data_IF_340839353157
#
_entry.id   IF_340839353157
#
_cell.length_a   1.000
_cell.length_b   1.000
_cell.length_c   1.000
_cell.angle_alpha   90.00
_cell.angle_beta   90.00
_cell.angle_gamma   90.00
#
_symmetry.space_group_name_H-M   'P 1'
#
loop_
_entity.id
_entity.type
_entity.pdbx_description
1 polymer ?
#
# COMPACT_ATOMS: atom_id res chain seq x y z
N UNK A 1 -28.32 40.34 56.49
CA UNK A 1 -27.20 39.44 56.31
C UNK A 1 -26.64 38.33 55.21
N UNK A 2 -26.68 38.26 54.44
CA UNK A 2 -26.44 37.11 53.20
C UNK A 2 -25.31 36.78 52.83
N UNK A 3 -24.64 35.96 52.85
CA UNK A 3 -23.39 35.53 52.66
C UNK A 3 -23.51 34.66 51.17
N UNK A 4 -22.99 34.76 50.11
CA UNK A 4 -23.06 34.02 49.18
C UNK A 4 -21.43 32.77 49.24
N UNK A 5 -22.20 31.82 48.83
CA UNK A 5 -21.26 30.20 48.38
C UNK A 5 -20.50 30.26 47.55
N UNK A 6 -19.35 30.15 47.91
CA UNK A 6 -18.47 29.98 47.00
C UNK A 6 -18.49 28.32 46.02
N UNK A 7 -18.72 28.21 45.14
CA UNK A 7 -18.67 27.17 44.01
C UNK A 7 -17.44 26.39 44.00
N UNK A 8 -16.34 26.23 43.99
CA UNK A 8 -15.28 25.78 43.53
C UNK A 8 -15.37 24.90 42.41
N UNK A 9 -15.80 24.81 40.96
CA UNK A 9 -15.18 24.12 40.27
C UNK A 9 -13.89 23.65 40.13
N UNK A 10 -14.39 21.83 40.22
CA UNK A 10 -13.21 21.17 39.67
C UNK A 10 -12.70 21.34 38.58
N UNK A 11 -12.27 21.67 37.84
CA UNK A 11 -11.34 21.02 36.54
C UNK A 11 -10.53 19.82 36.36
N UNK A 12 -11.20 18.83 35.77
CA UNK A 12 -10.48 17.40 35.64
C UNK A 12 -9.84 17.78 34.25
N UNK A 13 -8.28 17.98 34.72
CA UNK A 13 -7.12 17.83 33.33
C UNK A 13 -7.53 16.24 33.26
N UNK A 14 -8.06 15.82 31.91
CA UNK A 14 -7.81 14.75 31.66
C UNK A 14 -6.31 14.38 30.65
N UNK A 15 -5.41 14.16 30.97
CA UNK A 15 -3.99 13.77 30.71
C UNK A 15 -4.40 12.35 29.98
N UNK A 16 -4.58 12.49 28.60
CA UNK A 16 -4.37 11.78 27.31
C UNK A 16 -2.84 11.47 27.28
N UNK A 17 -2.42 10.33 28.14
CA UNK A 17 -1.23 9.38 27.72
C UNK A 17 -1.49 8.82 26.52
N UNK A 18 -0.37 9.06 24.93
CA UNK A 18 -0.30 8.89 23.95
C UNK A 18 0.16 7.12 24.52
N UNK A 19 -1.45 6.66 24.22
CA UNK A 19 -0.94 4.57 23.55
C UNK A 19 0.25 4.36 23.05
N UNK A 20 1.32 3.97 23.82
CA UNK A 20 2.43 3.50 23.17
C UNK A 20 1.86 2.15 22.61
N UNK A 21 2.00 2.32 21.11
CA UNK A 21 1.93 1.62 20.56
C UNK A 21 2.80 -0.27 20.69
N UNK A 22 2.24 -0.87 21.26
CA UNK A 22 3.52 -2.10 21.87
C UNK A 22 3.12 -2.41 20.44
N UNK A 23 4.99 -2.53 20.36
CA UNK A 23 5.45 -3.38 19.25
C UNK A 23 5.48 -4.32 18.86
N UNK A 24 5.02 -5.24 17.89
CA UNK A 24 4.91 -6.40 17.66
C UNK A 24 5.74 -7.16 17.72
N UNK A 25 5.89 -8.71 18.34
CA UNK A 25 7.48 -8.99 18.73
C UNK A 25 8.41 -9.55 17.11
N UNK A 26 9.56 -8.83 16.96
CA UNK A 26 10.06 -9.19 15.49
C UNK A 26 10.65 -10.33 16.11
N UNK A 27 10.71 -11.22 14.64
CA UNK A 27 11.70 -12.96 14.59
C UNK A 27 12.85 -11.75 14.56
N UNK A 28 14.02 -12.48 15.17
CA UNK A 28 15.31 -12.25 14.85
C UNK A 28 15.46 -13.23 13.30
N UNK A 29 15.96 -12.41 12.63
CA UNK A 29 16.43 -12.99 11.40
C UNK A 29 17.62 -14.10 11.68
N UNK A 30 17.69 -15.27 11.10
CA UNK A 30 18.52 -16.16 11.22
C UNK A 30 20.21 -15.54 10.13
N UNK A 31 21.08 -16.04 10.74
CA UNK A 31 22.36 -15.79 10.36
C UNK A 31 22.58 -15.96 8.90
N UNK A 32 22.60 -14.94 8.52
CA UNK A 32 23.27 -14.73 6.95
C UNK A 32 21.68 -13.74 5.88
N UNK A 33 20.60 -13.77 6.74
CA UNK A 33 19.53 -13.28 5.99
C UNK A 33 19.82 -12.10 6.38
N UNK A 34 20.42 -11.27 6.96
CA UNK A 34 20.47 -9.96 7.10
C UNK A 34 20.52 -9.16 5.70
N UNK A 35 19.66 -8.85 4.62
CA UNK A 35 20.09 -8.08 3.39
C UNK A 35 20.23 -6.68 4.17
N UNK A 36 21.31 -6.41 4.36
CA UNK A 36 21.39 -4.61 4.37
C UNK A 36 21.55 -4.16 2.95
N UNK A 37 20.75 -3.53 2.96
CA UNK A 37 20.28 -2.77 1.91
C UNK A 37 21.17 -1.41 2.46
N UNK A 38 21.82 -0.50 2.01
CA UNK A 38 22.69 0.26 2.74
C UNK A 38 21.18 1.88 2.80
N UNK A 39 20.34 1.57 2.36
CA UNK A 39 19.46 2.52 2.01
C UNK A 39 18.11 2.10 2.59
N UNK A 40 18.02 1.27 3.22
CA UNK A 40 16.89 0.97 4.24
C UNK A 40 15.67 0.15 3.67
N UNK A 41 15.68 -0.19 2.64
CA UNK A 41 15.02 -1.43 1.47
C UNK A 41 15.30 -2.60 2.56
N UNK A 42 14.89 -3.01 3.09
CA UNK A 42 14.68 -4.06 4.43
C UNK A 42 13.15 -4.36 4.24
N UNK A 43 12.89 -5.86 4.20
CA UNK A 43 11.76 -6.52 5.00
C UNK A 43 12.06 -6.86 6.34
N UNK A 44 11.42 -6.57 6.96
CA UNK A 44 10.91 -6.81 8.67
C UNK A 44 10.13 -7.98 8.43
N UNK A 45 10.81 -9.05 9.36
CA UNK A 45 9.65 -10.02 9.73
C UNK A 45 8.91 -10.03 11.02
N UNK A 46 7.68 -9.51 10.95
CA UNK A 46 7.27 -9.70 12.39
C UNK A 46 6.10 -11.05 12.62
N UNK A 47 5.98 -11.68 13.19
CA UNK A 47 5.15 -12.72 13.83
C UNK A 47 3.32 -12.13 14.23
N UNK A 48 2.53 -12.13 13.29
CA UNK A 48 1.12 -11.56 13.61
C UNK A 48 0.68 -12.86 14.70
N UNK A 49 0.32 -13.81 14.58
CA UNK A 49 -0.14 -14.68 15.09
C UNK A 49 0.42 -16.07 14.78
N UNK A 50 -0.02 -17.03 15.25
CA UNK A 50 0.14 -18.49 15.31
C UNK A 50 0.44 -19.24 13.96
N UNK A 51 1.65 -18.94 12.98
CA UNK A 51 1.17 -19.49 11.12
C UNK A 51 1.18 -18.33 10.79
N UNK A 52 1.47 -17.10 11.43
CA UNK A 52 1.19 -16.00 10.29
C UNK A 52 2.44 -15.03 10.36
N UNK A 53 3.04 -14.03 9.57
CA UNK A 53 3.96 -13.64 9.48
C UNK A 53 3.47 -12.05 8.28
N UNK A 54 3.90 -11.15 8.94
CA UNK A 54 4.09 -10.09 8.37
C UNK A 54 5.65 -9.51 7.51
N UNK A 55 5.82 -9.58 6.40
CA UNK A 55 7.39 -9.40 5.65
C UNK A 55 6.71 -7.43 5.27
N UNK A 56 7.16 -6.85 6.34
CA UNK A 56 7.13 -5.22 5.44
C UNK A 56 8.03 -4.34 5.41
N UNK A 57 8.50 -3.56 4.96
CA UNK A 57 10.08 -2.05 4.99
C UNK A 57 9.31 -1.84 6.13
N UNK A 58 10.63 -1.47 6.70
CA UNK A 58 10.24 -0.20 8.48
C UNK A 58 10.82 1.44 7.81
N UNK A 59 9.85 1.74 9.01
CA UNK A 59 9.94 3.10 8.72
C UNK A 59 11.18 3.62 8.42
N UNK A 60 11.31 4.62 8.22
CA UNK A 60 10.62 5.49 7.64
C UNK A 60 9.71 5.39 6.29
N UNK A 61 8.87 6.25 6.14
CA UNK A 61 8.05 5.76 4.75
C UNK A 61 8.70 6.16 3.33
N UNK A 62 9.04 5.82 2.59
CA UNK A 62 9.50 5.41 1.21
C UNK A 62 9.42 5.97 0.20
N UNK A 63 9.71 6.83 -0.61
CA UNK A 63 9.85 6.87 -1.84
C UNK A 63 8.81 6.11 -3.11
N UNK A 64 9.71 5.09 -3.23
CA UNK A 64 9.15 4.02 -3.41
C UNK A 64 9.01 2.72 -2.67
N UNK A 65 7.82 2.91 -1.77
CA UNK A 65 7.60 1.80 -1.07
C UNK A 65 7.55 0.60 -1.64
N UNK A 66 8.07 -0.64 -0.92
CA UNK A 66 7.37 -2.05 -0.85
C UNK A 66 5.97 -2.43 -0.65
N UNK A 67 5.13 -2.92 -1.16
CA UNK A 67 3.93 -3.47 -0.61
C UNK A 67 4.59 -4.72 0.74
N UNK A 68 3.56 -4.82 1.73
CA UNK A 68 3.38 -5.58 2.65
C UNK A 68 2.92 -7.32 1.86
N UNK A 69 3.76 -8.32 2.46
CA UNK A 69 3.65 -9.62 2.27
C UNK A 69 3.48 -10.28 3.48
N UNK A 70 2.32 -10.82 3.31
CA UNK A 70 1.91 -11.79 4.76
C UNK A 70 1.71 -13.21 4.08
N UNK A 71 2.23 -13.94 5.03
CA UNK A 71 2.39 -15.24 4.73
C UNK A 71 1.70 -16.09 5.48
N UNK A 72 0.65 -17.00 5.58
CA UNK A 72 -0.06 -17.51 6.03
C UNK A 72 0.01 -19.34 6.02
N UNK A 73 1.01 -19.82 7.02
CA UNK A 73 1.41 -21.36 7.28
C UNK A 73 -0.14 -22.40 7.27
N UNK A 74 -0.09 -23.14 6.14
CA UNK A 74 -1.01 -24.24 6.10
C UNK A 74 -0.61 -25.10 6.59
N UNK A 75 -1.81 -26.49 6.61
CA UNK A 75 -1.32 -27.64 6.80
C UNK A 75 0.08 -28.34 5.73
N UNK A 76 0.05 -27.90 4.36
CA UNK A 76 0.63 -28.46 3.09
C UNK A 76 1.69 -27.54 2.94
N UNK A 77 1.39 -25.94 3.30
CA UNK A 77 2.50 -25.17 2.65
C UNK A 77 1.91 -23.63 3.13
N UNK A 78 2.43 -23.03 2.78
CA UNK A 78 2.63 -21.23 2.77
C UNK A 78 1.20 -20.89 1.68
N UNK A 79 0.46 -20.21 2.23
CA UNK A 79 -0.05 -19.01 1.55
C UNK A 79 0.15 -17.35 1.28
N UNK A 80 1.14 -16.83 0.23
CA UNK A 80 1.30 -15.59 0.62
C UNK A 80 0.04 -14.21 0.10
N UNK A 81 -0.03 -13.53 0.39
CA UNK A 81 -1.09 -12.44 0.44
C UNK A 81 0.01 -11.58 -0.16
N UNK A 82 -0.08 -10.83 -1.87
CA UNK A 82 1.01 -10.29 -1.99
C UNK A 82 2.68 -11.15 -2.34
N UNK A 83 3.46 -10.58 -3.66
CA UNK A 83 4.45 -11.21 -3.83
C UNK A 83 5.79 -10.17 -3.75
N UNK A 84 5.34 -8.83 -3.32
CA UNK A 84 6.31 -8.31 -3.11
C UNK A 84 6.72 -7.03 -4.58
N UNK A 85 7.76 -6.24 -4.57
CA UNK A 85 7.74 -5.43 -5.18
C UNK A 85 8.67 -5.51 -6.27
N UNK A 86 9.57 -6.25 -6.09
CA UNK A 86 10.93 -6.54 -6.80
C UNK A 86 11.09 -8.09 -7.13
N UNK A 87 12.10 -8.77 -8.03
CA UNK A 87 12.71 -10.09 -7.81
C UNK A 87 13.53 -10.22 -7.05
N UNK A 88 13.90 -9.26 -6.22
CA UNK A 88 15.34 -9.56 -4.95
C UNK A 88 14.12 -9.18 -4.21
N UNK A 89 13.66 -8.32 -3.96
CA UNK A 89 12.24 -8.27 -2.52
C UNK A 89 11.33 -9.64 -2.10
N UNK A 90 11.06 -10.65 -3.49
CA UNK A 90 10.58 -11.64 -3.37
C UNK A 90 11.70 -12.90 -2.89
N UNK A 91 12.82 -12.87 -3.45
CA UNK A 91 13.88 -13.91 -3.06
C UNK A 91 13.94 -13.06 -1.23
N UNK A 92 14.25 -12.55 -1.07
CA UNK A 92 13.68 -12.11 0.63
C UNK A 92 13.21 -12.73 1.06
N UNK A 93 12.15 -12.15 0.97
CA UNK A 93 10.97 -13.32 1.65
C UNK A 93 10.89 -14.40 1.67
N UNK A 94 11.45 -14.94 0.43
CA UNK A 94 11.11 -16.63 0.41
C UNK A 94 12.50 -17.53 1.30
N UNK A 95 13.36 -16.39 1.51
CA UNK A 95 15.21 -16.95 2.35
C UNK A 95 14.13 -16.52 3.48
N UNK A 96 13.56 -15.56 4.22
CA UNK A 96 13.48 -15.36 5.40
C UNK A 96 12.20 -16.52 5.76
N UNK A 97 11.63 -16.83 5.02
CA UNK A 97 10.49 -17.85 5.14
C UNK A 97 10.80 -19.06 5.41
N UNK A 98 11.88 -19.72 4.47
CA UNK A 98 12.56 -20.72 4.20
C UNK A 98 13.44 -21.22 6.04
N UNK A 99 13.46 -19.69 6.60
CA UNK A 99 14.08 -20.06 7.92
C UNK A 99 13.53 -20.08 8.96
N UNK A 100 11.72 -19.64 8.78
CA UNK A 100 11.15 -19.98 9.69
C UNK A 100 9.92 -21.62 9.64
N UNK A 101 10.23 -22.08 8.26
CA UNK A 101 9.47 -23.35 7.91
C UNK A 101 10.08 -24.11 6.46
N UNK A 102 10.24 -24.92 6.62
CA UNK A 102 10.49 -26.22 4.82
C UNK A 102 9.51 -26.29 4.47
N UNK A 103 8.22 -25.69 4.93
CA UNK A 103 7.10 -25.95 3.91
C UNK A 103 7.16 -25.16 2.64
N UNK A 104 6.99 -25.17 1.00
CA UNK A 104 6.72 -24.89 -0.19
C UNK A 104 5.74 -23.47 0.23
N UNK A 105 5.93 -22.40 -0.95
CA UNK A 105 4.80 -21.83 -1.07
C UNK A 105 3.87 -22.47 -2.11
N UNK A 106 2.22 -22.57 -1.36
CA UNK A 106 1.36 -23.28 -2.41
C UNK A 106 0.51 -22.33 -3.48
N UNK A 107 0.49 -21.06 -2.78
CA UNK A 107 -0.66 -19.99 -3.39
C UNK A 107 -0.04 -19.40 -2.92
N UNK A 108 -0.01 -18.02 -4.34
CA UNK A 108 0.18 -16.11 -3.87
C UNK A 108 -1.29 -15.43 -4.22
N UNK A 109 -2.00 -14.88 -3.35
CA UNK A 109 -2.89 -14.15 -3.97
C UNK A 109 -2.23 -12.92 -3.80
N UNK A 110 -2.36 -12.10 -4.98
CA UNK A 110 -2.60 -10.72 -5.57
C UNK A 110 -3.79 -10.17 -5.12
N UNK A 111 -3.22 -8.84 -4.08
CA UNK A 111 -4.31 -8.44 -4.18
C UNK A 111 -4.90 -7.00 -5.30
N UNK A 112 -4.32 -6.49 -5.50
CA UNK A 112 -4.20 -5.50 -6.72
C UNK A 112 -3.14 -5.49 -7.86
N UNK A 113 -2.76 -4.94 -8.91
CA UNK A 113 -2.50 -4.55 -9.75
C UNK A 113 -0.91 -4.17 -9.97
N UNK A 114 -0.80 -3.21 -8.56
CA UNK A 114 0.40 -2.33 -8.75
C UNK A 114 1.66 -3.01 -8.39
N UNK A 115 2.83 -3.02 -9.01
CA UNK A 115 4.26 -3.33 -9.33
C UNK A 115 4.54 -3.59 -8.42
N UNK A 116 4.37 -2.85 -6.78
CA UNK A 116 4.63 -3.35 -5.57
C UNK A 116 4.31 -4.26 -4.81
N UNK A 117 3.48 -5.20 -5.32
CA UNK A 117 2.37 -6.11 -5.06
C UNK A 117 2.86 -7.30 -5.95
N UNK A 118 3.32 -7.00 -7.19
CA UNK A 118 2.81 -8.47 -8.43
C UNK A 118 3.96 -8.49 -8.82
N UNK A 119 5.45 -7.44 -8.80
CA UNK A 119 6.48 -8.03 -9.49
C UNK A 119 7.63 -8.92 -9.18
N UNK A 120 7.16 -9.23 -7.64
CA UNK A 120 7.52 -10.70 -7.02
C UNK A 120 7.31 -11.99 -7.78
N UNK A 121 6.13 -11.93 -8.03
CA UNK A 121 5.28 -13.19 -8.41
C UNK A 121 5.91 -14.47 -9.45
N UNK A 122 6.35 -13.92 -10.70
CA UNK A 122 7.34 -14.83 -11.17
C UNK A 122 8.57 -15.38 -10.81
N UNK A 123 8.79 -14.35 -9.79
CA UNK A 123 10.17 -15.40 -8.48
C UNK A 123 9.66 -16.35 -8.02
N UNK A 124 8.72 -15.84 -7.04
CA UNK A 124 8.19 -17.13 -6.55
C UNK A 124 7.41 -18.18 -7.44
N UNK A 125 7.04 -18.76 -8.52
CA UNK A 125 6.53 -19.44 -9.55
C UNK A 125 7.88 -20.15 -10.10
N UNK A 126 9.06 -19.39 -10.44
CA UNK A 126 10.42 -20.13 -10.68
C UNK A 126 10.58 -21.00 -9.51
N UNK A 127 10.70 -20.68 -8.24
CA UNK A 127 11.01 -21.44 -7.30
C UNK A 127 10.14 -23.04 -7.04
N UNK A 128 8.67 -22.33 -6.95
CA UNK A 128 7.77 -23.21 -7.09
C UNK A 128 6.80 -23.61 -8.48
N UNK A 129 7.42 -24.23 -9.28
CA UNK A 129 6.31 -23.97 -10.61
C UNK A 129 4.89 -24.58 -10.24
N UNK A 130 4.45 -25.15 -9.43
CA UNK A 130 3.10 -25.75 -9.46
C UNK A 130 2.31 -24.57 -7.92
N UNK A 131 2.87 -23.20 -7.91
CA UNK A 131 2.25 -22.65 -7.13
C UNK A 131 1.04 -22.09 -7.75
N UNK A 132 0.06 -22.01 -6.70
CA UNK A 132 -1.11 -21.08 -7.49
C UNK A 132 -0.88 -19.80 -7.18
N UNK A 133 -0.88 -19.00 -8.42
CA UNK A 133 -0.76 -17.82 -9.01
C UNK A 133 -2.75 -17.01 -9.14
N UNK A 134 -3.03 -16.43 -8.48
CA UNK A 134 -4.49 -15.90 -7.74
C UNK A 134 -4.64 -14.59 -8.24
N UNK A 135 -5.50 -13.91 -8.22
CA UNK A 135 -5.92 -12.80 -8.12
C UNK A 135 -7.77 -12.24 -8.57
N UNK A 136 -8.15 -11.05 -8.48
CA UNK A 136 -9.20 -11.01 -9.60
C UNK A 136 -9.66 -11.16 -10.52
N UNK A 137 -10.25 -11.20 -11.53
CA UNK A 137 -10.81 -10.85 -12.76
C UNK A 137 -10.31 -9.65 -13.25
N UNK A 138 -10.79 -8.71 -12.17
CA UNK A 138 -10.50 -7.29 -12.54
C UNK A 138 -8.54 -7.08 -12.88
N UNK A 139 -8.15 -7.71 -11.77
CA UNK A 139 -6.86 -7.38 -11.55
C UNK A 139 -6.11 -8.22 -12.67
N UNK A 140 -6.30 -9.35 -12.94
CA UNK A 140 -5.74 -10.26 -14.26
C UNK A 140 -6.21 -9.79 -15.94
N UNK A 141 -7.53 -9.26 -16.08
CA UNK A 141 -7.72 -8.25 -17.45
C UNK A 141 -6.83 -7.30 -17.54
N UNK A 142 -6.73 -6.55 -16.20
CA UNK A 142 -5.86 -5.27 -16.07
C UNK A 142 -4.26 -5.42 -16.23
N UNK A 143 -3.70 -6.37 -15.39
CA UNK A 143 -2.48 -6.73 -16.04
C UNK A 143 -2.06 -7.06 -17.39
N UNK A 144 -3.21 -7.86 -17.87
CA UNK A 144 -3.28 -8.21 -19.27
C UNK A 144 -3.10 -7.12 -20.25
N UNK A 145 -3.74 -5.77 -19.95
CA UNK A 145 -3.81 -4.78 -20.92
C UNK A 145 -2.69 -4.08 -21.31
N UNK A 146 -2.54 -3.80 -22.98
CA UNK A 146 -0.91 -3.04 -23.26
C UNK A 146 -0.94 -1.53 -22.40
N UNK A 147 -1.93 -1.30 -21.78
CA UNK A 147 -2.08 0.52 -21.19
C UNK A 147 -1.19 0.15 -19.95
N UNK A 148 -1.24 -0.64 -19.54
CA UNK A 148 -0.62 -1.03 -17.92
C UNK A 148 0.76 -2.00 -18.10
N UNK A 149 0.73 -2.87 -18.90
CA UNK A 149 1.74 -4.21 -19.15
C UNK A 149 3.18 -3.17 -20.01
N UNK A 150 3.06 -2.04 -20.89
CA UNK A 150 4.13 -1.43 -21.10
C UNK A 150 4.87 -0.65 -20.04
N UNK A 151 4.47 -0.46 -18.37
CA UNK A 151 4.93 -0.31 -17.37
C UNK A 151 5.35 -1.10 -16.82
N UNK A 152 5.20 -2.49 -16.42
CA UNK A 152 5.68 -3.38 -16.62
C UNK A 152 7.04 -4.23 -17.13
N UNK A 153 8.10 -4.77 -15.97
CA UNK A 153 8.55 -5.34 -16.43
C UNK A 153 8.51 -6.49 -17.57
N UNK A 154 9.17 -7.01 -18.44
CA UNK A 154 9.03 -8.01 -19.20
C UNK A 154 9.97 -9.43 -19.10
N UNK A 155 11.22 -9.05 -18.88
CA UNK A 155 12.23 -9.38 -19.23
C UNK A 155 13.29 -9.59 -19.86
N UNK A 156 13.12 -8.35 -21.02
CA UNK A 156 14.18 -8.65 -21.91
C UNK A 156 14.80 -7.24 -22.02
N UNK A 157 15.40 -7.19 -22.86
CA UNK A 157 17.15 -5.92 -22.73
C UNK A 157 15.99 -4.96 -23.04
N UNK A 158 14.84 -4.57 -24.27
CA UNK A 158 13.62 -3.28 -24.32
C UNK A 158 13.56 -3.04 -23.39
N UNK A 159 12.94 -3.87 -22.39
CA UNK A 159 12.24 -3.58 -21.29
C UNK A 159 13.12 -3.08 -20.18
N UNK A 160 14.31 -3.85 -19.73
CA UNK A 160 15.61 -3.25 -19.06
C UNK A 160 15.96 -1.70 -19.66
N UNK A 161 16.30 -1.66 -20.78
CA UNK A 161 16.50 -0.55 -21.35
C UNK A 161 15.12 0.69 -21.03
N UNK A 162 14.20 0.34 -21.20
CA UNK A 162 13.19 1.57 -20.82
C UNK A 162 13.02 1.87 -19.07
N UNK A 163 13.50 0.89 -18.51
CA UNK A 163 13.53 0.93 -16.71
C UNK A 163 14.43 1.70 -16.63
N UNK A 164 16.26 1.27 -16.70
CA UNK A 164 16.87 2.61 -17.09
C UNK A 164 16.70 3.59 -17.27
N UNK A 165 16.11 4.30 -18.77
CA UNK A 165 15.78 5.57 -19.29
C UNK A 165 14.95 5.94 -18.06
N UNK A 166 13.70 5.18 -17.56
CA UNK A 166 13.20 5.85 -16.47
C UNK A 166 13.83 6.35 -14.99
N UNK A 167 14.41 5.63 -14.83
CA UNK A 167 15.02 5.79 -13.70
C UNK A 167 15.97 7.10 -13.78
N UNK A 168 17.28 7.04 -14.84
CA UNK A 168 17.92 7.93 -15.00
C UNK A 168 17.12 9.39 -15.08
N UNK A 169 15.89 9.46 -15.65
CA UNK A 169 14.73 10.81 -15.84
C UNK A 169 14.06 10.98 -14.09
N UNK A 170 14.16 10.11 -13.57
CA UNK A 170 13.41 10.22 -12.04
C UNK A 170 14.82 10.81 -11.05
N UNK A 171 16.01 10.31 -11.30
CA UNK A 171 17.09 9.88 -10.66
C UNK A 171 17.31 11.96 -10.82
N UNK A 172 17.17 12.40 -12.12
CA UNK A 172 18.16 13.40 -12.62
C UNK A 172 17.11 14.92 -11.56
N UNK A 173 16.06 14.15 -11.56
CA UNK A 173 14.51 15.31 -11.16
C UNK A 173 14.77 15.31 -9.15
N UNK A 174 14.99 14.06 -9.24
CA UNK A 174 15.42 14.27 -7.53
C UNK A 174 16.27 14.61 -7.03
N UNK A 175 17.49 14.30 -7.78
CA UNK A 175 18.94 15.06 -7.47
C UNK A 175 18.68 16.96 -7.93
N UNK A 176 18.40 17.18 -8.72
CA UNK A 176 18.21 18.67 -8.90
C UNK A 176 17.38 19.16 -7.76
N UNK A 177 16.12 18.71 -7.52
CA UNK A 177 15.46 18.73 -6.32
C UNK A 177 16.34 19.10 -5.22
N UNK A 178 17.33 18.29 -5.10
CA UNK A 178 17.78 17.69 -3.51
C UNK A 178 18.98 18.93 -3.57
N UNK A 179 19.29 19.47 -4.66
CA UNK A 179 20.23 20.82 -4.85
C UNK A 179 19.27 21.97 -4.49
N UNK A 180 18.59 22.50 -4.65
CA UNK A 180 17.75 23.27 -4.53
C UNK A 180 17.90 23.96 -3.27
N UNK A 181 18.71 25.45 -3.00
CA UNK A 181 18.45 26.07 -1.64
C UNK A 181 17.43 26.63 -1.50
N UNK A 182 16.27 27.07 -2.23
CA UNK A 182 15.07 27.54 -1.78
C UNK A 182 14.26 26.52 -0.95
N UNK A 183 14.66 25.12 -1.10
CA UNK A 183 13.47 24.20 -0.76
C UNK A 183 14.13 24.23 0.88
N UNK A 184 12.65 23.92 1.78
CA UNK A 184 13.32 23.30 3.27
C UNK A 184 14.54 22.21 3.23
N UNK A 185 15.14 22.12 4.20
CA UNK A 185 16.13 21.13 4.42
C UNK A 185 15.60 19.70 4.21
N UNK A 186 14.19 19.54 5.40
CA UNK A 186 13.63 18.00 5.42
C UNK A 186 13.33 17.45 3.93
N UNK A 187 13.00 18.83 2.56
CA UNK A 187 12.24 18.42 1.11
C UNK A 187 14.00 18.08 1.02
N UNK A 188 14.28 18.81 0.98
CA UNK A 188 16.29 18.28 0.09
C UNK A 188 16.37 17.08 0.67
N UNK A 189 16.51 16.41 1.88
CA UNK A 189 17.14 15.57 2.50
C UNK A 189 16.32 14.44 2.20
N UNK A 190 14.52 14.60 2.03
CA UNK A 190 13.92 13.86 1.47
C UNK A 190 14.25 13.52 0.05
N UNK A 191 14.28 14.26 -0.61
CA UNK A 191 14.39 14.04 -2.17
C UNK A 191 15.78 13.30 -2.85
N UNK A 192 17.18 13.81 -1.56
CA UNK A 192 18.85 13.33 -1.67
C UNK A 192 18.45 11.72 -1.10
N UNK A 193 17.59 11.20 -0.12
CA UNK A 193 17.24 9.68 0.07
C UNK A 193 16.27 9.03 -0.61
N UNK A 194 15.61 9.75 -1.09
CA UNK A 194 14.43 8.96 -2.54
C UNK A 194 14.96 8.72 -3.88
N UNK A 195 16.16 9.67 -4.17
CA UNK A 195 17.16 9.21 -4.94
C UNK A 195 18.06 8.16 -4.95
N UNK A 196 18.89 7.53 -3.62
CA UNK A 196 19.07 6.12 -3.54
C UNK A 196 18.05 5.13 -3.50
N UNK A 197 17.04 5.36 -2.63
CA UNK A 197 16.18 4.52 -2.64
C UNK A 197 15.68 4.41 -4.33
N UNK A 198 15.02 4.88 -5.06
CA UNK A 198 14.53 4.96 -6.08
C UNK A 198 15.37 4.10 -7.10
N UNK A 199 16.95 4.32 -6.64
CA UNK A 199 18.34 3.87 -7.66
C UNK A 199 18.11 2.08 -7.55
N UNK A 200 18.37 2.04 -6.13
CA UNK A 200 18.44 0.46 -5.31
C UNK A 200 16.86 0.08 -5.82
N UNK A 201 15.55 -0.20 -6.13
CA UNK A 201 14.76 -0.51 -6.32
C UNK A 201 14.78 -0.70 -8.22
N UNK A 202 15.47 0.58 -8.36
CA UNK A 202 15.42 0.14 -10.44
C UNK A 202 16.22 -0.50 -10.80
N UNK A 203 17.57 -1.10 -9.83
CA UNK A 203 18.07 -2.07 -10.37
C UNK A 203 17.65 -3.12 -9.78
N UNK A 204 16.60 -3.56 -9.00
CA UNK A 204 16.29 -4.60 -8.14
C UNK A 204 15.02 -4.96 -9.66
N UNK A 205 14.87 -4.09 -10.20
CA UNK A 205 13.38 -4.44 -11.17
C UNK A 205 14.19 -5.19 -12.51
N UNK A 206 15.31 -4.75 -12.65
CA UNK A 206 16.06 -5.24 -13.67
C UNK A 206 16.27 -6.59 -13.92
N UNK A 207 15.60 -7.23 -15.20
CA UNK A 207 15.88 -8.74 -15.26
C UNK A 207 14.70 -9.32 -15.06
N UNK A 208 13.94 -8.71 -14.46
CA UNK A 208 12.74 -8.95 -13.38
C UNK A 208 10.97 -9.15 -15.14
N UNK A 209 10.20 -9.85 -14.90
CA UNK A 209 9.22 -10.14 -15.75
C UNK A 209 7.80 -10.06 -14.88
N UNK A 210 7.02 -9.41 -14.93
CA UNK A 210 5.78 -9.20 -14.76
C UNK A 210 5.47 -10.93 -15.23
N UNK A 211 4.24 -11.47 -14.34
CA UNK A 211 3.64 -12.08 -14.18
C UNK A 211 2.09 -12.52 -14.06
N UNK A 212 0.95 -12.23 -15.30
CA UNK A 212 -0.28 -12.67 -14.74
C UNK A 212 -0.83 -13.73 -13.96
N UNK A 213 -1.80 -13.26 -12.96
CA UNK A 213 -2.07 -14.64 -12.18
C UNK A 213 -2.73 -15.45 -12.95
N UNK A 214 -2.64 -16.97 -12.87
CA UNK A 214 -3.19 -17.94 -13.37
C UNK A 214 -4.19 -18.38 -13.24
N UNK A 215 -4.96 -17.77 -12.10
CA UNK A 215 -6.36 -18.51 -11.82
C UNK A 215 -6.99 -16.70 -11.24
N UNK A 216 -8.23 -16.92 -11.93
CA UNK A 216 -8.97 -15.48 -11.82
C UNK A 216 -10.51 -16.30 -10.48
N UNK A 217 -10.93 -14.66 -9.80
CA UNK A 217 -12.18 -15.08 -9.23
C UNK A 217 -12.85 -13.77 -9.26
N UNK A 218 -14.21 -13.40 -9.61
CA UNK A 218 -15.11 -12.50 -9.07
C UNK A 218 -15.32 -12.15 -8.01
N UNK A 219 -15.90 -12.83 -6.78
CA UNK A 219 -16.21 -12.50 -5.99
C UNK A 219 -15.74 -13.09 -4.61
N UNK A 220 -15.07 -14.21 -4.50
CA UNK A 220 -15.09 -15.25 -3.49
C UNK A 220 -14.20 -16.63 -3.82
N UNK A 221 -13.20 -16.30 -3.14
CA UNK A 221 -12.35 -17.80 -3.33
C UNK A 221 -11.78 -18.05 -1.92
N UNK A 222 -12.22 -19.38 -1.54
CA UNK A 222 -11.48 -20.38 -0.35
C UNK A 222 -10.42 -21.05 -0.45
N UNK A 223 -9.14 -20.77 -0.30
CA UNK A 223 -7.90 -21.58 0.28
C UNK A 223 -8.20 -21.93 2.06
N UNK A 224 -8.84 -23.60 1.83
CA UNK A 224 -9.29 -24.00 2.65
C UNK A 224 -8.13 -24.63 3.74
N UNK A 225 -8.22 -24.63 4.85
CA UNK A 225 -7.33 -25.30 5.77
C UNK A 225 -8.28 -25.55 7.14
N UNK A 226 -7.48 -26.84 7.87
CA UNK A 226 -8.37 -26.74 9.31
C UNK A 226 -7.90 -25.79 10.10
N UNK A 227 -6.81 -25.26 10.29
CA UNK A 227 -5.94 -24.10 11.37
C UNK A 227 -6.51 -22.86 10.66
N UNK A 228 -6.31 -22.58 9.13
CA UNK A 228 -5.72 -21.44 8.42
C UNK A 228 -7.01 -21.34 7.48
N UNK A 229 -7.87 -21.41 7.23
CA UNK A 229 -8.56 -20.99 6.29
C UNK A 229 -8.32 -19.49 5.41
N UNK A 230 -8.06 -19.44 4.27
CA UNK A 230 -8.03 -18.10 4.29
C UNK A 230 -9.11 -17.58 2.97
N UNK A 231 -9.83 -16.56 3.07
CA UNK A 231 -10.97 -16.57 1.92
C UNK A 231 -10.41 -14.92 1.63
N UNK A 232 -10.12 -15.11 0.25
CA UNK A 232 -10.08 -14.05 -1.16
C UNK A 232 -11.54 -13.36 -1.28
N UNK A 233 -11.80 -12.17 -1.09
CA UNK A 233 -12.60 -11.56 -1.52
C UNK A 233 -12.54 -10.13 -2.37
N UNK A 234 -13.74 -10.07 -3.17
CA UNK A 234 -13.87 -8.80 -4.02
C UNK A 234 -14.84 -7.97 -3.47
N UNK A 235 -15.11 -7.21 -2.95
CA UNK A 235 -15.79 -6.70 -1.76
C UNK A 235 -16.32 -5.13 -2.66
N UNK A 236 -15.86 -4.64 -3.84
CA UNK A 236 -15.80 -3.65 -4.51
C UNK A 236 -14.04 -2.82 -5.14
N UNK A 237 -14.53 -2.16 -5.48
CA UNK A 237 -13.32 -0.96 -6.47
C UNK A 237 -13.24 0.21 -5.34
N UNK A 238 -11.60 0.15 -5.18
CA UNK A 238 -11.14 0.76 -4.28
C UNK A 238 -9.97 2.20 -4.93
N UNK A 239 -8.60 1.61 -4.36
CA UNK A 239 -7.63 2.13 -5.18
C UNK A 239 -7.25 1.94 -6.50
N UNK A 240 -8.03 0.29 -6.84
CA UNK A 240 -8.02 -0.10 -8.52
C UNK A 240 -9.37 -0.51 -8.73
N UNK A 241 -9.52 -1.14 -9.61
CA UNK A 241 -10.65 -1.84 -10.08
C UNK A 241 -10.91 -3.43 -9.80
N UNK A 242 -9.72 -3.89 -9.22
CA UNK A 242 -9.51 -5.33 -9.06
C UNK A 242 -9.18 -5.48 -7.23
N UNK A 243 -9.33 -4.58 -6.86
CA UNK A 243 -8.92 -4.75 -5.04
C UNK A 243 -9.37 -5.72 -4.48
N UNK A 244 -8.26 -7.02 -4.01
CA UNK A 244 -8.70 -8.00 -3.26
C UNK A 244 -8.76 -7.65 -1.69
N UNK A 245 -9.34 -8.24 -0.89
CA UNK A 245 -8.81 -8.58 0.67
C UNK A 245 -8.50 -10.20 0.78
N UNK A 246 -7.76 -10.86 1.71
CA UNK A 246 -8.20 -11.65 2.39
C UNK A 246 -8.58 -11.81 3.98
N UNK A 247 -9.06 -12.26 4.05
CA UNK A 247 -10.15 -12.68 5.34
C UNK A 247 -9.68 -14.14 6.10
N UNK A 248 -9.09 -13.85 7.38
CA UNK A 248 -8.53 -14.99 8.22
C UNK A 248 -9.61 -15.06 9.20
N UNK A 249 -10.73 -15.94 9.21
CA UNK A 249 -11.79 -16.22 9.91
C UNK A 249 -11.32 -16.69 11.69
N UNK A 250 -10.21 -17.29 11.60
CA UNK A 250 -9.89 -17.84 12.55
C UNK A 250 -9.10 -16.60 13.48
N UNK A 251 -8.28 -16.39 12.83
CA UNK A 251 -7.85 -15.12 13.63
C UNK A 251 -8.32 -14.13 13.64
N UNK A 252 -8.61 -13.62 13.29
CA UNK A 252 -10.13 -12.72 12.67
C UNK A 252 -8.54 -11.21 12.34
N UNK A 253 -8.14 -11.84 11.19
CA UNK A 253 -7.19 -11.06 10.57
C UNK A 253 -8.22 -10.40 9.00
N UNK A 254 -7.96 -9.09 8.87
CA UNK A 254 -8.48 -8.97 7.55
C UNK A 254 -7.12 -7.86 7.20
N UNK A 255 -6.84 -8.56 5.89
CA UNK A 255 -5.58 -8.20 4.95
C UNK A 255 -6.29 -7.28 3.87
N UNK A 256 -5.68 -6.05 3.58
CA UNK A 256 -6.44 -5.13 2.65
C UNK A 256 -6.08 -4.79 1.57
N UNK A 257 -5.03 -5.45 1.86
CA UNK A 257 -3.79 -4.69 0.11
C UNK A 257 -4.15 -3.05 0.03
N UNK A 258 -3.75 -2.54 -1.01
CA UNK A 258 -4.01 -0.61 -0.74
C UNK A 258 -5.33 -0.33 -0.91
N UNK A 259 -6.24 -0.79 -0.45
CA UNK A 259 -7.34 -0.32 0.04
C UNK A 259 -7.14 0.52 1.19
N UNK A 260 -6.48 0.19 1.88
CA UNK A 260 -5.82 0.74 3.09
C UNK A 260 -4.49 1.31 2.94
N UNK A 261 -3.40 2.73 3.31
CA UNK A 261 -2.33 2.44 2.84
C UNK A 261 -1.75 3.12 4.27
N UNK A 262 -0.53 3.41 4.87
CA UNK A 262 -0.30 3.95 6.21
C UNK A 262 1.34 4.26 5.65
N UNK A 263 1.70 5.21 6.31
CA UNK A 263 0.86 6.59 6.73
C UNK A 263 0.12 7.58 5.69
N UNK A 264 0.54 7.55 4.41
CA UNK A 264 0.12 8.71 3.34
C UNK A 264 -0.77 7.37 2.78
N UNK A 265 -2.06 7.48 2.16
CA UNK A 265 -2.96 7.03 1.30
C UNK A 265 -2.31 7.27 0.11
N UNK A 266 -2.70 6.44 -0.96
CA UNK A 266 -2.30 6.45 -2.85
C UNK A 266 -3.51 6.77 -3.61
N UNK A 267 -3.57 7.08 -3.63
CA UNK A 267 -5.02 7.93 -5.09
C UNK A 267 -4.50 7.64 -6.24
N UNK A 268 -3.97 7.21 -6.72
CA UNK A 268 -3.81 7.17 -8.31
C UNK A 268 -4.69 5.97 -8.92
N UNK A 269 -5.23 6.48 -10.02
CA UNK A 269 -6.34 6.04 -10.67
C UNK A 269 -7.53 4.81 -9.80
N UNK A 270 -7.68 5.75 -8.82
CA UNK A 270 -8.88 5.13 -7.29
C UNK A 270 -9.96 5.34 -8.04
N UNK A 271 -11.15 4.72 -7.37
CA UNK A 271 -12.94 5.21 -7.62
C UNK A 271 -13.31 5.92 -6.57
N UNK A 272 -13.03 7.29 -6.03
CA UNK A 272 -13.29 7.60 -4.80
C UNK A 272 -14.57 7.27 -4.01
N UNK A 273 -15.95 7.43 -5.14
CA UNK A 273 -17.11 6.93 -4.84
C UNK A 273 -17.68 5.73 -4.29
N UNK A 274 -17.23 4.56 -4.76
CA UNK A 274 -17.47 3.23 -4.40
C UNK A 274 -16.20 2.78 -3.55
N UNK A 275 -15.10 3.77 -3.13
CA UNK A 275 -13.94 3.42 -2.43
C UNK A 275 -14.88 3.59 -0.66
N UNK A 276 -15.56 4.58 -0.66
CA UNK A 276 -16.62 4.80 0.20
C UNK A 276 -17.47 3.61 0.57
N UNK A 277 -18.03 2.97 -0.39
CA UNK A 277 -18.72 1.95 0.02
C UNK A 277 -17.91 0.60 0.35
N UNK A 278 -16.78 0.46 -0.24
CA UNK A 278 -16.22 -0.70 0.40
C UNK A 278 -15.71 -0.82 1.47
N UNK A 279 -14.83 0.50 2.24
CA UNK A 279 -14.88 0.89 3.55
C UNK A 279 -15.90 0.44 4.01
N UNK A 280 -16.87 0.88 4.21
CA UNK A 280 -18.53 0.70 4.62
C UNK A 280 -18.18 -0.88 4.56
N UNK A 281 -17.97 -2.04 3.53
CA UNK A 281 -17.94 -3.36 4.05
C UNK A 281 -16.89 -3.81 4.53
N UNK A 282 -15.74 -3.29 4.66
CA UNK A 282 -14.91 -3.99 5.70
C UNK A 282 -14.57 -3.66 7.06
N UNK A 283 -16.00 -2.41 7.18
CA UNK A 283 -16.00 -2.66 8.66
C UNK A 283 -16.98 -3.46 9.11
N UNK A 284 -17.94 -4.18 8.19
CA UNK A 284 -18.40 -5.41 9.06
C UNK A 284 -17.93 -6.40 8.96
N UNK A 285 -16.71 -6.46 8.82
CA UNK A 285 -15.55 -7.70 9.33
C UNK A 285 -15.28 -7.54 10.86
N UNK A 286 -15.58 -8.72 11.32
CA UNK A 286 -15.78 -9.00 13.02
C UNK A 286 -13.95 -8.80 13.06
N UNK A 287 -13.14 -7.75 12.91
CA UNK A 287 -11.75 -8.63 12.81
C UNK A 287 -11.01 -7.70 13.91
N UNK A 288 -10.20 -8.35 14.29
CA UNK A 288 -9.10 -7.92 15.83
C UNK A 288 -7.87 -6.88 15.14
N UNK A 289 -7.45 -7.57 13.91
CA UNK A 289 -6.53 -6.96 13.51
C UNK A 289 -6.53 -7.07 11.65
N UNK A 290 -6.14 -5.40 11.39
CA UNK A 290 -6.37 -5.12 10.13
C UNK A 290 -4.69 -4.82 9.86
N UNK A 291 -4.54 -5.58 8.19
CA UNK A 291 -2.84 -5.20 7.67
C UNK A 291 -3.54 -4.79 6.85
N UNK A 292 -2.88 -3.70 6.68
CA UNK A 292 -2.78 -2.89 5.26
C UNK A 292 -2.06 -2.96 4.12
N UNK A 293 -1.76 -2.77 2.99
CA UNK A 293 -0.88 -3.00 1.63
C UNK A 293 0.74 -2.17 2.16
N UNK A 294 0.06 -0.99 2.91
CA UNK A 294 1.74 -0.75 3.22
C UNK A 294 1.40 -0.58 4.95
N UNK A 295 2.90 -0.28 5.48
CA UNK A 295 2.65 0.14 6.71
C UNK A 295 2.59 -0.59 8.04
N UNK A 296 2.06 -0.38 9.46
CA UNK A 296 2.20 -1.88 10.53
C UNK A 296 0.63 -2.12 10.74
N UNK A 297 0.72 -3.05 11.15
CA UNK A 297 -0.55 -3.61 11.29
C UNK A 297 -1.60 -2.65 12.44
N UNK A 298 -2.96 -2.67 12.34
CA UNK A 298 -4.19 -2.25 13.63
C UNK A 298 -4.42 -2.77 14.30
N UNK A 299 -4.61 -2.47 15.10
CA UNK A 299 -6.10 -3.37 16.18
C UNK A 299 -7.53 -2.61 16.13
N UNK A 300 -7.53 -1.70 15.33
CA UNK A 300 -8.92 -0.70 15.55
C UNK A 300 -9.00 -0.05 13.98
N UNK A 301 -10.68 0.15 13.75
CA UNK A 301 -10.85 0.65 12.29
C UNK A 301 -10.75 1.93 11.77
N UNK A 302 -9.74 2.64 13.23
CA UNK A 302 -10.03 4.25 13.27
C UNK A 302 -9.75 4.89 11.94
N UNK A 303 -8.44 4.00 11.08
CA UNK A 303 -7.60 4.85 10.17
C UNK A 303 -8.42 4.73 8.61
N UNK A 304 -9.86 3.27 8.52
CA UNK A 304 -10.54 3.41 7.69
C UNK A 304 -11.92 4.38 7.88
N UNK A 305 -12.29 4.86 9.12
CA UNK A 305 -13.13 6.33 9.41
C UNK A 305 -12.74 7.55 8.68
N UNK A 306 -11.03 7.80 9.30
CA UNK A 306 -10.31 8.69 8.51
C UNK A 306 -9.91 8.50 7.00
N UNK A 307 -9.50 7.82 6.36
CA UNK A 307 -9.76 7.65 5.23
C UNK A 307 -11.10 7.96 4.18
N UNK A 308 -12.13 7.48 4.90
CA UNK A 308 -13.47 7.77 4.56
C UNK A 308 -13.81 9.09 4.21
N UNK A 309 -13.29 9.49 5.76
CA UNK A 309 -13.83 11.34 6.03
C UNK A 309 -13.01 12.47 5.02
N UNK A 310 -11.60 11.67 4.30
CA UNK A 310 -10.53 12.26 3.81
C UNK A 310 -11.19 12.08 2.31
N UNK A 311 -11.51 11.22 1.79
CA UNK A 311 -12.51 10.37 0.33
C UNK A 311 -13.64 11.70 0.45
N UNK A 312 -14.72 11.72 1.51
CA UNK A 312 -15.90 12.40 1.25
C UNK A 312 -15.41 13.67 1.03
N UNK A 313 -14.32 13.71 1.73
CA UNK A 313 -13.89 15.60 1.42
C UNK A 313 -13.59 15.95 0.14
N UNK A 314 -12.01 15.47 -0.44
CA UNK A 314 -12.68 15.83 -1.83
C UNK A 314 -13.17 15.23 -2.62
N UNK A 315 -13.96 14.88 -2.44
CA UNK A 315 -15.21 14.51 -3.66
C UNK A 315 -16.39 15.76 -2.95
N UNK A 316 -16.76 16.25 -1.98
CA UNK A 316 -17.31 17.43 -1.83
C UNK A 316 -16.81 18.65 -2.27
N UNK A 317 -15.30 18.55 -2.04
CA UNK A 317 -14.64 20.08 -2.63
C UNK A 317 -14.68 19.77 -4.23
N UNK A 318 -14.39 18.44 -4.74
CA UNK A 318 -14.24 19.08 -6.41
C UNK A 318 -15.71 19.08 -7.48
N UNK A 319 -16.47 18.39 -6.85
CA UNK A 319 -17.76 18.09 -7.67
C UNK A 319 -18.43 19.32 -7.92
N UNK A 320 -18.31 20.07 -7.07
CA UNK A 320 -18.89 21.84 -7.80
C UNK A 320 -18.06 21.83 -8.94
N UNK A 321 -16.70 22.15 -8.77
CA UNK A 321 -15.76 23.24 -9.60
C UNK A 321 -16.17 22.25 -10.64
N UNK A 322 -15.80 21.18 -11.09
CA UNK A 322 -16.45 20.07 -11.92
C UNK A 322 -17.48 20.52 -13.13
N UNK A 323 -18.32 20.33 -12.18
CA UNK A 323 -19.83 20.95 -12.53
C UNK A 323 -20.29 22.03 -12.87
N UNK A 324 -19.09 23.51 -12.38
CA UNK A 324 -18.89 24.53 -12.94
C UNK A 324 -18.09 24.54 -13.93
N UNK A 325 -17.33 23.54 -14.69
CA UNK A 325 -16.58 23.85 -15.85
C UNK A 325 -15.28 24.03 -16.00
N UNK A 326 -15.15 23.83 -14.87
CA UNK A 326 -13.53 23.98 -14.44
C UNK A 326 -12.72 22.99 -15.13
N UNK A 327 -11.07 23.26 -15.31
CA UNK A 327 -10.21 22.48 -15.77
C UNK A 327 -10.26 22.01 -14.58
N UNK A 328 -8.92 20.37 -14.61
CA UNK A 328 -8.80 19.48 -13.79
C UNK A 328 -7.64 20.48 -13.43
N UNK A 329 -6.59 21.23 -13.96
CA UNK A 329 -5.12 21.84 -13.09
C UNK A 329 -6.11 23.06 -12.51
N UNK A 330 -7.23 23.41 -13.30
CA UNK A 330 -7.84 24.85 -12.17
C UNK A 330 -8.59 23.95 -10.89
N UNK A 331 -9.21 22.75 -11.00
CA UNK A 331 -9.59 22.47 -9.95
C UNK A 331 -8.44 22.16 -8.91
N UNK A 332 -7.54 21.42 -9.03
CA UNK A 332 -6.27 21.05 -8.52
C UNK A 332 -5.50 22.18 -7.64
N UNK A 333 -5.59 23.21 -8.14
CA UNK A 333 -5.43 24.49 -7.57
C UNK A 333 -6.56 24.85 -6.34
N UNK A 334 -7.26 24.69 -6.50
CA UNK A 334 -9.00 25.38 -5.89
C UNK A 334 -9.00 24.75 -4.77
N UNK A 335 -8.82 23.64 -4.68
CA UNK A 335 -9.13 22.31 -3.60
C UNK A 335 -7.70 22.12 -2.84
N UNK A 336 -8.24 23.08 -1.57
CA UNK A 336 -7.38 22.90 -0.54
C UNK A 336 -7.49 21.88 0.67
N UNK A 337 -6.19 21.04 0.48
CA UNK A 337 -6.06 19.70 1.19
C UNK A 337 -5.13 20.41 2.42
N UNK A 338 -4.94 21.17 3.25
CA UNK A 338 -3.68 22.03 3.74
C UNK A 338 -4.07 21.34 5.30
N UNK A 339 -4.78 21.37 5.75
CA UNK A 339 -5.68 20.88 7.13
C UNK A 339 -5.12 19.18 7.17
N UNK A 340 -5.72 18.65 5.96
CA UNK A 340 -5.66 17.05 6.22
C UNK A 340 -4.12 16.91 5.72
N UNK A 341 -3.11 17.44 4.79
CA UNK A 341 -1.82 16.87 4.54
C UNK A 341 -0.94 17.42 6.17
N UNK A 342 -1.63 18.69 6.97
CA UNK A 342 -1.00 18.63 8.30
C UNK A 342 -1.28 17.37 9.31
N UNK A 343 -2.14 16.50 8.99
CA UNK A 343 -2.23 15.72 10.36
C UNK A 343 -1.84 14.17 9.54
N UNK A 344 -1.66 14.27 8.49
CA UNK A 344 -0.71 13.04 7.41
C UNK A 344 0.75 13.15 7.58
N UNK A 345 0.84 14.44 7.53
CA UNK A 345 2.53 14.46 7.49
C UNK A 345 3.20 14.57 9.10
N UNK A 346 2.24 15.07 9.80
CA UNK A 346 2.33 15.29 11.71
C UNK A 346 3.48 16.53 11.19
N UNK A 347 2.83 17.66 10.02
CA UNK A 347 4.03 18.81 10.09
C UNK A 347 5.30 18.57 9.54
N UNK A 348 5.76 17.34 8.93
CA UNK A 348 6.88 17.24 8.66
C UNK A 348 6.71 17.61 6.65
N UNK A 349 7.59 18.17 6.23
CA UNK A 349 7.41 19.42 4.73
C UNK A 349 7.77 18.33 4.13
N UNK A 350 8.77 16.95 4.40
CA UNK A 350 8.91 15.65 2.88
C UNK A 350 7.54 15.68 3.19
N UNK A 351 6.78 14.85 3.96
CA UNK A 351 5.69 13.95 4.29
C UNK A 351 4.81 14.87 3.56
N UNK A 352 4.55 16.29 3.73
CA UNK A 352 3.41 16.88 3.27
C UNK A 352 3.44 16.95 1.63
N UNK A 353 4.99 16.94 1.06
CA UNK A 353 4.97 16.47 -0.37
C UNK A 353 4.52 15.88 -0.76
N UNK A 354 5.10 14.38 0.06
CA UNK A 354 4.85 12.99 -0.30
C UNK A 354 2.93 12.96 -0.54
N UNK A 355 2.30 13.71 1.07
CA UNK A 355 0.76 13.61 0.34
C UNK A 355 0.38 14.14 -0.72
N UNK A 356 0.77 15.16 -1.05
CA UNK A 356 0.53 15.79 -2.30
C UNK A 356 0.34 15.24 -3.59
N UNK A 357 1.77 14.43 -3.43
CA UNK A 357 2.13 13.65 -5.00
C UNK A 357 1.52 12.53 -4.72
N UNK A 358 1.03 11.40 -3.69
CA UNK A 358 0.72 10.11 -3.95
C UNK A 358 -0.80 10.27 -3.97
N UNK A 359 -1.23 11.47 -2.28
CA UNK A 359 -2.79 11.39 -2.26
C UNK A 359 -3.22 12.62 -3.32
N UNK A 360 -2.95 13.95 -2.68
CA UNK A 360 -4.20 15.33 -2.88
C UNK A 360 -4.10 14.99 -4.80
N UNK A 361 -2.79 15.16 -5.33
CA UNK A 361 -3.35 15.22 -7.03
C UNK A 361 -3.95 14.16 -7.22
N UNK A 362 -3.60 12.98 -7.28
CA UNK A 362 -4.15 11.79 -8.12
C UNK A 362 -6.11 11.90 -7.29
N UNK A 363 -5.95 11.86 -6.24
CA UNK A 363 -7.46 11.90 -5.64
C UNK A 363 -8.20 12.87 -6.78
N UNK A 364 -7.85 13.95 -6.40
CA UNK A 364 -8.61 15.02 -6.72
C UNK A 364 -8.43 14.89 -8.30
N UNK A 365 -7.83 13.72 -9.21
CA UNK A 365 -8.12 13.65 -10.56
C UNK A 365 -8.86 12.69 -10.55
N UNK A 366 -8.95 11.66 -10.03
CA UNK A 366 -10.10 10.94 -9.99
C UNK A 366 -11.12 10.76 -9.62
N UNK A 367 -11.38 11.98 -8.38
CA UNK A 367 -12.61 12.44 -8.11
C UNK A 367 -13.22 13.42 -9.13
N UNK A 368 -12.45 13.72 -9.75
CA UNK A 368 -13.14 15.01 -11.01
C UNK A 368 -13.84 13.85 -12.09
N UNK A 369 -12.77 13.18 -12.66
CA UNK A 369 -13.33 12.13 -13.56
C UNK A 369 -14.70 11.68 -13.40
N UNK A 370 -14.53 11.18 -12.14
CA UNK A 370 -15.97 10.69 -10.88
C UNK A 370 -17.36 12.00 -11.88
N UNK A 371 -16.83 12.83 -10.95
CA UNK A 371 -17.98 13.89 -11.22
C UNK A 371 -18.47 14.38 -12.48
N UNK A 372 -17.49 14.07 -13.73
CA UNK A 372 -17.64 13.85 -14.97
C UNK A 372 -18.44 13.17 -15.69
N UNK A 373 -18.67 11.79 -14.96
CA UNK A 373 -19.16 10.29 -15.39
C UNK A 373 -18.37 9.72 -16.63
N UNK A 374 -16.98 10.46 -16.22
CA UNK A 374 -15.58 9.67 -16.88
C UNK A 374 -15.13 8.43 -16.44
N UNK A 375 -14.75 7.45 -17.16
CA UNK A 375 -14.38 6.00 -16.51
C UNK A 375 -13.06 6.41 -15.80
N UNK A 376 -12.35 5.86 -14.54
CA UNK A 376 -10.80 6.07 -14.53
C UNK A 376 -10.76 4.74 -15.15
N UNK A 377 -9.36 5.08 -16.17
CA UNK A 377 -8.99 3.90 -16.93
C UNK A 377 -7.46 3.73 -15.79
N UNK A 378 -7.20 2.65 -15.63
CA UNK A 378 -5.91 1.97 -15.22
C UNK A 378 -4.91 2.24 -16.19
N UNK A 379 -3.32 2.53 -15.54
CA UNK A 379 -2.26 2.90 -15.96
C UNK A 379 -2.60 4.26 -17.04
N UNK A 380 -3.61 4.49 -17.33
CA UNK A 380 -4.09 5.78 -18.11
C UNK A 380 -3.85 7.10 -16.65
N UNK A 381 -2.41 7.94 -17.23
CA UNK A 381 -1.98 8.68 -16.54
C UNK A 381 -1.86 10.07 -17.68
#
# INVERSE_FOLDING_TARGET
MWMPACRAALLLTAFFLPATAQEAPRLPYPAGTTVTSADGYLYEATRLADGVWLFASPEPFHIQPYGNVVAIEQTDGFVLFDSGGTPAGARRVLDMLAAISPKPVKAVAVSHWHGDHVNGLRTIKERWPQVRTIATNATCRTLSDPRVARFMPTGDTASDDAIRRNLDGALGHLRAEAAREDLPDAVRAGNARGARELEHYGHELLGGAMLVPEEGFDDRLLLDDPARPVELRFIGRANTDGDAVAWLPRQRMLLTGDILVLPIPFGFGSHPGEWLSTLTTLKSFDFKMLVPGHGMPLEDGAPLERLATLIADVRSKVAPLAAAGLSLDDVQKRVDLSAQAQIYSGGDPWRARLFDQYWRQPIIASAFKEAKGEPVIQGGG
#
